data_IF_657716290673
#
_entry.id   IF_657716290673
#
_cell.length_a   1.000
_cell.length_b   1.000
_cell.length_c   1.000
_cell.angle_alpha   90.00
_cell.angle_beta   90.00
_cell.angle_gamma   90.00
#
_symmetry.space_group_name_H-M   'P 1'
#
loop_
_entity.id
_entity.type
_entity.pdbx_description
1 polymer ?
#
# COMPACT_ATOMS: atom_id res chain seq x y z
N UNK A 1 0.63 7.08 4.68
CA UNK A 1 -0.79 6.70 4.88
C UNK A 1 -0.97 7.09 3.17
N UNK A 2 -1.70 6.61 2.31
CA UNK A 2 -1.97 6.82 1.04
C UNK A 2 -3.71 6.55 0.83
N UNK A 3 -4.49 6.93 0.37
CA UNK A 3 -6.24 6.60 -0.12
C UNK A 3 -5.64 5.75 -1.50
N UNK A 4 -6.22 4.50 -1.85
CA UNK A 4 -6.04 3.79 -3.22
C UNK A 4 -7.58 3.82 -3.61
N UNK A 5 -7.68 4.15 -4.58
CA UNK A 5 -9.28 4.04 -5.05
C UNK A 5 -9.65 2.81 -5.84
N UNK A 6 -8.48 2.69 -6.33
CA UNK A 6 -8.67 1.60 -7.80
C UNK A 6 -6.99 0.95 -7.67
N UNK A 7 -6.76 -0.16 -8.95
CA UNK A 7 -5.91 -0.61 -9.13
C UNK A 7 -4.39 -0.08 -10.12
N UNK A 8 -5.12 0.97 -10.37
CA UNK A 8 -4.40 1.58 -11.20
C UNK A 8 -3.13 2.93 -10.32
N UNK A 9 -4.32 3.58 -9.14
CA UNK A 9 -3.42 4.08 -8.66
C UNK A 9 -3.10 3.11 -7.31
N UNK A 10 -3.17 1.85 -7.27
CA UNK A 10 -2.25 1.31 -6.12
C UNK A 10 -0.57 0.99 -6.74
N UNK A 11 -1.20 0.68 -8.24
CA UNK A 11 0.29 0.39 -9.33
C UNK A 11 0.88 1.62 -9.24
N UNK A 12 0.58 2.88 -9.79
CA UNK A 12 1.22 3.94 -9.67
C UNK A 12 2.05 3.93 -8.45
N UNK A 13 1.36 4.32 -7.58
CA UNK A 13 2.04 4.28 -6.11
C UNK A 13 2.92 3.46 -5.85
N UNK A 14 2.63 2.08 -6.22
CA UNK A 14 3.98 1.19 -5.64
C UNK A 14 5.32 1.52 -6.40
N UNK A 15 4.72 1.26 -8.39
CA UNK A 15 5.99 1.83 -8.99
C UNK A 15 6.88 3.37 -8.18
N UNK A 16 5.82 4.38 -8.55
CA UNK A 16 6.97 5.54 -7.97
C UNK A 16 7.10 5.87 -6.43
N UNK A 17 6.04 6.03 -5.66
CA UNK A 17 6.05 6.53 -4.02
C UNK A 17 7.12 5.28 -3.43
N UNK A 18 6.86 3.64 -3.99
CA UNK A 18 7.67 3.12 -2.70
C UNK A 18 8.84 2.76 -3.49
N UNK A 19 8.76 1.86 -4.99
CA UNK A 19 9.82 0.92 -5.59
C UNK A 19 10.89 2.31 -5.62
N UNK A 20 10.34 3.54 -5.61
CA UNK A 20 11.43 4.61 -6.35
C UNK A 20 11.57 4.68 -7.85
N UNK A 21 11.23 3.62 -8.35
CA UNK A 21 11.28 3.49 -10.02
C UNK A 21 11.16 4.02 -11.18
N UNK A 22 12.27 5.70 -10.83
CA UNK A 22 12.14 6.98 -11.69
C UNK A 22 13.17 6.77 -12.33
N UNK A 23 13.61 7.50 -13.89
CA UNK A 23 14.13 7.34 -14.37
C UNK A 23 15.79 7.40 -14.38
N UNK A 24 15.89 7.82 -12.70
CA UNK A 24 17.39 8.61 -12.14
C UNK A 24 17.57 7.16 -11.31
N UNK A 25 16.86 6.29 -10.61
CA UNK A 25 17.07 5.18 -10.29
C UNK A 25 16.53 3.94 -11.16
N UNK A 26 16.81 3.25 -12.04
CA UNK A 26 16.51 2.02 -13.00
C UNK A 26 16.52 0.58 -12.00
N UNK A 27 15.48 -0.18 -12.08
CA UNK A 27 15.38 -1.55 -11.49
C UNK A 27 16.47 -2.25 -12.16
N UNK A 28 16.95 -2.76 -10.70
CA UNK A 28 17.76 -4.17 -10.94
C UNK A 28 16.97 -5.37 -10.69
N UNK A 29 15.95 -5.26 -11.32
CA UNK A 29 15.12 -6.36 -11.20
C UNK A 29 14.23 -6.35 -12.61
N UNK A 30 14.39 -7.15 -12.95
CA UNK A 30 13.18 -7.73 -14.92
C UNK A 30 12.40 -7.15 -14.14
N UNK A 31 11.35 -6.70 -15.36
CA UNK A 31 9.61 -6.15 -15.46
C UNK A 31 9.09 -7.32 -14.80
N UNK A 32 9.38 -8.71 -15.28
CA UNK A 32 8.01 -9.63 -15.00
C UNK A 32 8.35 -10.47 -13.23
N UNK A 33 9.72 -9.79 -12.93
CA UNK A 33 9.88 -10.30 -11.06
C UNK A 33 8.90 -9.04 -10.32
N UNK A 34 9.15 -7.40 -11.16
CA UNK A 34 8.73 -6.35 -10.36
C UNK A 34 7.38 -6.43 -10.96
N UNK A 35 6.66 -7.09 -11.67
CA UNK A 35 4.98 -7.29 -11.60
C UNK A 35 4.20 -8.46 -10.74
N UNK A 36 5.43 -9.24 -10.62
CA UNK A 36 5.04 -10.23 -9.52
C UNK A 36 4.97 -9.93 -7.98
N UNK A 37 5.80 -9.55 -7.95
CA UNK A 37 5.93 -8.41 -6.62
C UNK A 37 5.06 -7.31 -6.38
N UNK A 38 4.47 -6.96 -7.65
CA UNK A 38 3.36 -6.07 -7.25
C UNK A 38 2.03 -6.35 -6.81
N UNK A 39 1.81 -7.35 -7.74
CA UNK A 39 0.30 -8.79 -7.76
C UNK A 39 0.63 -8.85 -6.27
N UNK A 40 1.81 -9.68 -5.67
CA UNK A 40 1.68 -10.14 -4.47
C UNK A 40 1.15 -9.21 -3.41
N UNK A 41 1.95 -8.36 -3.47
CA UNK A 41 1.46 -7.21 -2.46
C UNK A 41 -0.07 -6.15 -2.65
N UNK A 42 -0.58 -6.48 -3.78
CA UNK A 42 -1.84 -6.06 -3.86
C UNK A 42 -3.19 -6.00 -2.61
N UNK A 43 -3.71 -4.96 -2.81
CA UNK A 43 -4.81 -5.21 -1.69
C UNK A 43 -6.22 -5.89 -1.89
N UNK A 44 -6.73 -6.52 -1.27
CA UNK A 44 -7.80 -7.49 -1.54
C UNK A 44 -9.08 -6.64 -2.01
N UNK A 45 -9.30 -5.15 -1.55
CA UNK A 45 -10.26 -4.80 -2.26
C UNK A 45 -9.81 -3.30 -2.16
N UNK A 46 -10.94 -2.48 -2.85
CA UNK A 46 -10.67 -0.54 -2.93
C UNK A 46 -12.03 -0.22 -2.81
N UNK A 47 -12.31 0.91 -2.58
CA UNK A 47 -11.27 1.86 -1.84
C UNK A 47 -10.56 1.13 -0.65
N UNK A 48 -8.74 1.42 -0.49
CA UNK A 48 -8.62 1.36 0.73
C UNK A 48 -7.17 1.69 1.49
N UNK A 49 -7.21 2.23 2.42
CA UNK A 49 -5.57 2.76 2.97
C UNK A 49 -4.70 1.81 2.99
N UNK A 50 -3.22 2.63 2.30
CA UNK A 50 -2.10 2.10 2.44
C UNK A 50 -1.57 2.75 3.70
N UNK A 51 -0.70 2.11 4.05
CA UNK A 51 0.27 2.56 5.26
C UNK A 51 1.61 2.08 5.06
N UNK A 52 2.98 2.50 5.01
CA UNK A 52 4.24 1.66 5.70
C UNK A 52 3.87 1.60 7.05
N UNK A 53 4.38 0.31 7.58
CA UNK A 53 4.59 0.13 9.09
C UNK A 53 6.24 -0.30 9.04
N UNK A 54 7.03 0.18 9.77
CA UNK A 54 8.19 0.16 10.57
C UNK A 54 7.98 -1.28 11.33
N UNK A 55 9.01 -2.22 11.44
CA UNK A 55 9.06 -2.65 12.94
C UNK A 55 9.46 -2.03 14.00
N UNK A 56 9.42 -1.87 15.11
CA UNK A 56 9.82 -1.63 16.11
C UNK A 56 11.34 -1.64 16.46
N UNK A 57 11.73 -3.15 15.93
CA UNK A 57 12.65 -3.49 16.20
C UNK A 57 13.69 -3.17 15.60
N UNK A 58 14.00 -2.26 14.02
CA UNK A 58 14.54 -1.57 12.86
C UNK A 58 15.13 -3.19 12.21
N UNK A 59 14.90 -3.94 12.31
CA UNK A 59 15.97 -5.31 11.66
C UNK A 59 14.93 -6.03 10.24
N UNK A 60 13.57 -5.64 10.44
CA UNK A 60 12.41 -6.33 9.13
C UNK A 60 12.12 -5.01 8.33
N UNK A 61 12.14 -5.92 7.05
CA UNK A 61 11.71 -4.71 5.68
C UNK A 61 10.44 -4.21 5.74
N UNK A 62 10.27 -2.89 6.17
CA UNK A 62 8.93 -1.97 5.95
C UNK A 62 8.03 -3.36 5.21
N UNK A 63 6.69 -3.51 5.90
CA UNK A 63 5.63 -3.96 5.16
C UNK A 63 4.28 -2.88 4.67
N UNK A 64 2.98 -3.55 4.33
CA UNK A 64 2.03 -2.66 3.53
C UNK A 64 1.07 -3.31 5.22
N UNK A 65 1.00 -2.66 5.45
CA UNK A 65 -0.49 -2.05 5.94
C UNK A 65 -2.12 -1.84 5.26
N UNK A 66 -3.12 -2.27 4.78
CA UNK A 66 -4.11 -1.92 3.97
C UNK A 66 -5.20 -1.75 5.62
N UNK A 67 -5.81 -0.91 5.08
CA UNK A 67 -7.02 -0.30 6.20
C UNK A 67 -8.47 -0.22 5.38
N UNK A 68 -8.75 -1.05 5.29
CA UNK A 68 -10.74 -1.11 4.60
C UNK A 68 -11.73 -0.14 5.17
N UNK A 69 -12.74 -0.41 4.30
CA UNK A 69 -13.78 0.57 4.47
C UNK A 69 -14.58 0.08 6.00
N UNK A 70 -14.54 -1.02 6.28
CA UNK A 70 -14.99 -1.96 7.25
C UNK A 70 -14.55 -1.10 8.41
N UNK A 71 -12.84 -1.10 8.46
CA UNK A 71 -12.58 -0.82 9.50
C UNK A 71 -12.28 0.84 9.89
N UNK A 72 -12.58 1.31 8.91
CA UNK A 72 -12.79 2.57 8.95
C UNK A 72 -14.21 3.39 9.58
N UNK A 73 -15.18 2.05 9.05
CA UNK A 73 -16.66 2.20 9.40
C UNK A 73 -16.27 1.74 11.27
N UNK A 74 -16.03 0.94 11.37
CA UNK A 74 -16.16 0.84 12.65
C UNK A 74 -15.61 1.72 13.55
N UNK A 75 -13.97 2.51 13.32
CA UNK A 75 -13.56 3.17 14.17
C UNK A 75 -14.43 4.52 14.05
N UNK A 76 -15.01 4.92 13.06
CA UNK A 76 -16.27 5.97 12.82
C UNK A 76 -17.24 5.55 13.73
N UNK A 77 -17.47 4.63 14.14
CA UNK A 77 -18.77 3.97 15.49
C UNK A 77 -18.04 4.28 16.32
N UNK A 78 -17.15 3.75 16.70
CA UNK A 78 -16.38 3.68 18.16
C UNK A 78 -16.11 5.29 18.50
N UNK A 79 -16.23 6.35 17.23
CA UNK A 79 -15.77 7.78 17.89
C UNK A 79 -17.00 8.36 17.71
N UNK A 80 -18.46 7.81 17.51
CA UNK A 80 -19.45 8.34 17.69
C UNK A 80 -19.72 9.39 16.39
N UNK A 81 -18.97 9.27 15.30
CA UNK A 81 -18.96 10.00 14.23
C UNK A 81 -20.29 9.83 13.08
N UNK A 82 -20.83 8.38 13.01
CA UNK A 82 -21.62 7.38 12.80
C UNK A 82 -22.40 6.56 13.15
N UNK A 83 -23.93 6.72 13.18
CA UNK A 83 -24.72 5.56 14.17
C UNK A 83 -24.47 4.46 14.00
#
# INVERSE_FOLDING_TARGET
MKLLNNIYEYRDWMIKDYLHLDDTFPSVFEPDEIEIDILRQAPKEFPCLVQLVEDESGNYPQFFQFIYRSQVEEWARLFGIVR
#
